data_IF_439860841414
#
_entry.id   IF_439860841414
#
_cell.length_a   1.000
_cell.length_b   1.000
_cell.length_c   1.000
_cell.angle_alpha   90.00
_cell.angle_beta   90.00
_cell.angle_gamma   90.00
#
_symmetry.space_group_name_H-M   'P 1'
#
loop_
_entity.id
_entity.type
_entity.pdbx_description
1 polymer ?
#
# COMPACT_ATOMS: atom_id res chain seq x y z
N UNK A 1 -10.68 -11.28 10.31
CA UNK A 1 -10.48 -10.53 10.39
C UNK A 1 -9.31 -9.95 11.39
N UNK A 2 -8.29 -9.42 10.89
CA UNK A 2 -6.76 -8.79 11.92
C UNK A 2 -8.00 -7.85 12.87
N UNK A 3 -7.72 -7.65 14.00
CA UNK A 3 -7.86 -6.19 14.73
C UNK A 3 -7.15 -4.35 14.37
N UNK A 4 -7.89 -4.07 13.84
CA UNK A 4 -7.27 -2.63 13.45
C UNK A 4 -6.11 -2.01 14.59
N UNK A 5 -5.15 -1.99 14.34
CA UNK A 5 -4.30 -1.98 15.00
C UNK A 5 -3.96 0.03 15.12
N UNK A 6 -4.45 0.60 14.15
CA UNK A 6 -4.25 2.27 14.13
C UNK A 6 -5.69 2.68 14.01
N UNK A 7 -6.16 3.63 14.78
CA UNK A 7 -7.17 4.14 14.86
C UNK A 7 -7.50 4.76 13.55
N UNK A 8 -8.93 4.88 13.14
CA UNK A 8 -9.17 4.82 11.62
C UNK A 8 -8.76 6.66 11.64
N UNK A 9 -9.33 7.57 12.87
CA UNK A 9 -9.58 8.88 12.81
C UNK A 9 -7.64 9.26 12.60
N UNK A 10 -6.81 8.74 13.37
CA UNK A 10 -5.51 9.24 13.19
C UNK A 10 -4.89 8.68 12.46
N UNK A 11 -5.16 7.64 11.27
CA UNK A 11 -4.68 7.14 9.84
C UNK A 11 -5.12 8.21 8.63
N UNK A 12 -6.52 8.61 9.03
CA UNK A 12 -6.97 9.66 7.95
C UNK A 12 -6.30 11.23 8.07
N UNK A 13 -6.03 11.36 9.62
CA UNK A 13 -5.40 12.82 10.15
C UNK A 13 -4.28 12.76 9.51
N UNK A 14 -3.58 11.17 9.91
CA UNK A 14 -1.69 11.08 8.96
C UNK A 14 -1.94 11.21 7.18
N UNK A 15 -2.65 10.68 6.98
CA UNK A 15 -2.83 10.57 5.55
C UNK A 15 -3.00 11.89 5.11
N UNK A 16 -4.08 12.83 5.51
CA UNK A 16 -4.36 14.36 5.14
C UNK A 16 -2.88 14.63 5.09
N UNK A 17 -2.34 14.64 6.29
CA UNK A 17 -1.27 15.52 6.86
C UNK A 17 -0.17 15.21 5.27
N UNK A 18 0.18 13.91 4.83
CA UNK A 18 1.36 13.82 4.13
C UNK A 18 0.71 14.69 2.93
N UNK A 19 -0.92 13.89 2.27
CA UNK A 19 -1.18 15.67 1.24
C UNK A 19 -1.13 16.57 1.13
N UNK A 20 -1.07 16.95 2.39
CA UNK A 20 -0.46 18.70 2.94
C UNK A 20 0.76 18.86 2.80
N UNK A 21 2.01 17.94 2.82
CA UNK A 21 2.92 17.96 3.01
C UNK A 21 4.20 16.92 2.45
N UNK A 22 4.65 16.35 1.82
CA UNK A 22 4.89 15.34 0.88
C UNK A 22 6.39 14.55 1.17
N UNK A 23 7.02 15.60 1.60
CA UNK A 23 8.27 15.92 2.31
C UNK A 23 9.06 15.85 3.64
N UNK A 24 7.63 16.66 4.35
CA UNK A 24 8.49 17.44 5.65
C UNK A 24 7.65 16.66 6.79
N UNK A 25 7.10 15.29 6.30
CA UNK A 25 5.95 14.73 7.70
C UNK A 25 7.45 14.14 8.77
N UNK A 26 7.39 14.62 10.41
CA UNK A 26 7.65 12.89 10.96
C UNK A 26 7.87 12.09 10.73
N UNK A 27 8.86 11.46 11.28
CA UNK A 27 8.91 9.54 11.09
C UNK A 27 7.86 9.19 11.54
N UNK A 28 6.47 9.46 12.84
CA UNK A 28 5.74 8.68 12.98
C UNK A 28 4.76 9.03 12.37
N UNK A 29 4.07 10.09 11.80
CA UNK A 29 3.37 10.35 11.06
C UNK A 29 3.22 9.43 9.93
N UNK A 30 4.60 9.47 9.07
CA UNK A 30 4.48 8.71 8.03
C UNK A 30 3.99 8.16 8.29
N UNK A 31 5.01 6.74 9.24
CA UNK A 31 4.60 5.46 9.47
C UNK A 31 3.33 5.14 10.18
N UNK A 32 2.56 5.98 10.27
CA UNK A 32 1.18 5.86 10.82
C UNK A 32 0.34 6.19 9.39
N UNK A 33 0.69 6.42 8.31
CA UNK A 33 0.29 6.90 7.27
C UNK A 33 0.19 5.75 6.88
N UNK A 34 1.58 5.19 6.12
CA UNK A 34 1.82 3.79 5.32
C UNK A 34 1.27 2.97 5.98
N UNK A 35 1.71 2.74 7.28
CA UNK A 35 0.74 1.44 8.04
C UNK A 35 -0.87 1.43 8.34
N UNK A 36 -1.59 2.42 7.99
CA UNK A 36 -2.94 2.97 8.18
C UNK A 36 -3.26 2.05 6.54
N UNK A 37 -2.75 2.88 5.82
CA UNK A 37 -2.89 2.49 4.46
C UNK A 37 -2.77 1.21 3.78
N UNK A 38 -1.76 0.62 4.44
CA UNK A 38 -1.51 -1.19 4.21
C UNK A 38 -2.53 -1.89 4.76
N UNK A 39 -2.97 -1.74 6.20
CA UNK A 39 -4.28 -1.99 7.03
C UNK A 39 -5.38 -1.95 5.69
N UNK A 40 -5.72 -1.30 5.61
CA UNK A 40 -7.41 -0.81 4.96
C UNK A 40 -6.80 -1.00 3.24
N UNK A 41 -5.48 -1.58 2.40
CA UNK A 41 -5.70 -2.51 1.44
C UNK A 41 -5.99 -4.23 1.89
N UNK A 42 -5.38 -4.39 3.03
CA UNK A 42 -5.72 -5.56 3.31
C UNK A 42 -6.95 -5.99 3.99
N UNK A 43 -8.02 -5.13 4.50
CA UNK A 43 -9.67 -5.26 4.27
C UNK A 43 -10.12 -4.89 3.81
N UNK A 44 -9.96 -4.09 2.46
CA UNK A 44 -10.93 -4.16 1.18
C UNK A 44 -10.46 -5.07 0.36
N UNK A 45 -9.38 -5.92 0.49
CA UNK A 45 -8.84 -6.58 -1.10
C UNK A 45 -8.22 -7.60 0.05
N UNK A 46 -9.17 -8.48 1.05
CA UNK A 46 -8.48 -10.14 1.93
C UNK A 46 -7.95 -10.74 0.80
N UNK A 47 -6.84 -11.46 1.24
CA UNK A 47 -6.25 -12.58 0.71
C UNK A 47 -4.93 -12.89 1.27
N UNK A 48 -3.92 -13.76 0.70
CA UNK A 48 -2.41 -13.91 0.63
C UNK A 48 -2.17 -14.12 -0.34
N UNK A 49 -2.49 -13.67 -1.48
CA UNK A 49 -1.96 -13.87 -3.07
C UNK A 49 -0.19 -12.98 -3.18
N UNK A 50 -0.80 -11.91 -2.92
CA UNK A 50 0.08 -10.73 -2.89
C UNK A 50 0.69 -10.28 -1.57
N UNK A 51 1.77 -10.30 -1.40
CA UNK A 51 2.04 -9.33 -0.34
C UNK A 51 2.87 -8.01 -0.95
N UNK A 52 2.70 -6.73 -0.03
CA UNK A 52 3.29 -5.21 0.02
C UNK A 52 4.18 -5.12 0.71
N UNK A 53 5.31 -4.80 0.46
CA UNK A 53 6.37 -3.99 1.55
C UNK A 53 6.38 -2.58 0.95
N UNK A 54 6.58 -1.70 2.35
CA UNK A 54 7.34 -0.31 2.28
C UNK A 54 7.77 -0.16 3.45
N UNK A 55 9.14 -1.10 3.33
CA UNK A 55 10.17 -0.78 4.35
C UNK A 55 10.74 0.64 4.25
N UNK A 56 11.01 0.82 5.88
CA UNK A 56 10.62 0.32 7.16
C UNK A 56 9.37 0.07 7.47
N UNK A 57 8.47 0.46 7.17
CA UNK A 57 7.08 0.79 7.99
C UNK A 57 6.03 -0.61 8.06
N UNK A 58 5.92 -1.35 6.81
CA UNK A 58 5.28 -2.11 7.28
C UNK A 58 4.94 -3.32 6.10
N UNK A 59 4.23 -4.26 6.30
CA UNK A 59 3.80 -5.28 5.50
C UNK A 59 2.37 -5.77 5.66
N UNK A 60 1.60 -6.10 4.69
CA UNK A 60 0.33 -6.31 4.38
C UNK A 60 0.31 -7.53 3.36
N UNK A 61 -0.73 -8.37 3.44
CA UNK A 61 -1.35 -9.50 2.82
C UNK A 61 -2.76 -9.17 2.04
N UNK A 62 -2.72 -9.46 0.83
CA UNK A 62 -4.11 -8.76 0.14
C UNK A 62 -4.33 -9.70 -1.15
N UNK A 63 -5.24 -9.53 -1.42
CA UNK A 63 -5.83 -10.44 -3.21
C UNK A 63 -5.95 -11.60 -2.82
N UNK A 64 -7.22 -12.16 -2.98
CA UNK A 64 -7.94 -13.23 -2.70
C UNK A 64 -6.94 -14.37 -3.89
N UNK A 65 -6.29 -15.17 -3.78
CA UNK A 65 -5.83 -16.50 -5.06
C UNK A 65 -4.82 -17.52 -4.58
N UNK A 66 -4.53 -18.34 -5.42
CA UNK A 66 -3.96 -19.67 -4.70
C UNK A 66 -2.68 -19.37 -4.29
N UNK A 67 -2.63 -20.08 -3.15
CA UNK A 67 -1.43 -20.12 -2.21
C UNK A 67 -0.43 -20.42 -3.10
N UNK A 68 0.95 -19.74 -3.27
CA UNK A 68 2.19 -20.48 -3.93
C UNK A 68 2.28 -22.06 -3.54
N UNK A 69 2.27 -22.82 -4.47
CA UNK A 69 3.08 -24.17 -4.80
C UNK A 69 3.89 -23.95 -4.78
N UNK A 70 4.93 -25.13 -4.26
CA UNK A 70 6.43 -25.71 -4.34
C UNK A 70 7.11 -25.04 -5.43
N UNK A 71 7.74 -24.37 -5.83
CA UNK A 71 8.54 -23.58 -7.26
C UNK A 71 8.22 -21.77 -8.24
N UNK A 72 6.86 -21.55 -7.14
CA UNK A 72 6.54 -20.31 -7.81
C UNK A 72 7.30 -19.37 -6.59
N UNK A 73 7.44 -17.96 -7.48
CA UNK A 73 8.17 -17.48 -6.48
C UNK A 73 6.96 -16.59 -5.92
N UNK A 74 7.12 -15.69 -5.13
CA UNK A 74 5.90 -15.04 -3.86
C UNK A 74 5.39 -14.07 -4.66
N UNK A 75 3.97 -13.41 -5.02
CA UNK A 75 4.06 -12.28 -5.51
C UNK A 75 4.37 -11.46 -4.39
N UNK A 76 5.14 -10.24 -4.55
CA UNK A 76 5.56 -9.35 -3.84
C UNK A 76 5.69 -8.29 -4.58
N UNK A 77 5.30 -6.62 -4.22
CA UNK A 77 5.43 -5.60 -4.41
C UNK A 77 5.93 -5.02 -3.14
N UNK A 78 7.36 -4.42 -3.27
CA UNK A 78 8.07 -3.56 -2.81
C UNK A 78 8.21 -2.08 -3.41
N UNK A 79 8.00 -1.11 -2.73
CA UNK A 79 8.24 0.17 -2.70
C UNK A 79 8.65 0.82 -1.70
N UNK A 80 9.21 2.40 -1.69
CA UNK A 80 8.92 3.13 -0.43
C UNK A 80 7.79 3.96 -0.18
N UNK A 81 7.87 4.70 1.04
CA UNK A 81 6.53 5.36 1.83
C UNK A 81 5.74 6.23 0.74
N UNK A 82 6.73 7.01 0.28
CA UNK A 82 6.76 8.14 -0.22
C UNK A 82 5.25 7.83 -1.98
N UNK A 83 6.30 6.54 -2.65
CA UNK A 83 5.46 6.23 -3.77
C UNK A 83 4.43 5.26 -3.53
N UNK A 84 4.43 4.37 -1.92
CA UNK A 84 3.39 3.68 -1.49
C UNK A 84 1.98 4.91 -1.28
N UNK A 85 2.35 5.90 -0.94
CA UNK A 85 1.31 6.74 -0.43
C UNK A 85 0.81 7.84 -2.08
N UNK A 86 1.60 7.98 -3.05
CA UNK A 86 1.33 8.61 -4.22
C UNK A 86 0.19 7.83 -4.84
N UNK A 87 0.62 5.99 -4.84
CA UNK A 87 -0.57 5.46 -5.40
C UNK A 87 -1.51 5.11 -4.61
N UNK A 88 -2.10 4.70 -3.05
CA UNK A 88 -3.32 4.64 -2.93
C UNK A 88 -4.11 5.77 -2.83
N UNK A 89 -3.58 7.40 -2.71
CA UNK A 89 -4.18 8.26 -3.08
C UNK A 89 -4.50 9.13 -4.76
N UNK A 90 -4.16 7.90 -5.23
CA UNK A 90 -4.13 8.19 -6.89
C UNK A 90 -3.42 9.73 -7.51
N UNK A 91 -2.09 9.77 -6.83
CA UNK A 91 -1.39 10.68 -7.10
C UNK A 91 -0.39 10.30 -8.41
N UNK A 92 0.02 8.94 -8.75
CA UNK A 92 0.36 8.21 -9.53
C UNK A 92 0.53 7.11 -9.82
N UNK A 93 -0.19 6.51 -11.16
CA UNK A 93 -0.56 5.66 -11.45
C UNK A 93 -0.12 4.20 -11.78
N UNK A 94 -0.10 3.16 -11.26
CA UNK A 94 0.30 1.97 -10.96
C UNK A 94 0.82 1.56 -12.01
N UNK A 95 0.86 1.39 -13.35
CA UNK A 95 1.64 1.71 -14.62
C UNK A 95 3.04 2.47 -14.55
N UNK A 96 2.63 3.65 -13.81
CA UNK A 96 3.64 4.97 -14.44
C UNK A 96 4.89 4.24 -13.31
N UNK A 97 4.38 4.32 -12.24
CA UNK A 97 5.26 3.52 -10.97
C UNK A 97 6.18 2.12 -11.09
N UNK A 98 5.50 1.54 -12.04
CA UNK A 98 6.10 0.26 -12.45
C UNK A 98 7.06 0.75 -13.58
N UNK A 99 6.88 1.49 -14.87
CA UNK A 99 7.33 1.79 -15.97
C UNK A 99 8.61 2.80 -15.09
N UNK A 100 8.58 3.38 -14.26
CA UNK A 100 9.45 4.34 -13.90
C UNK A 100 10.51 3.74 -12.66
N UNK A 101 10.27 2.20 -12.79
CA UNK A 101 10.89 1.73 -11.43
C UNK A 101 10.90 1.85 -10.00
N UNK A 102 10.24 2.99 -9.67
CA UNK A 102 9.52 3.09 -8.58
C UNK A 102 8.56 1.84 -7.51
N UNK A 103 8.36 0.82 -8.54
CA UNK A 103 7.76 -0.24 -7.99
C UNK A 103 8.62 -1.59 -7.96
N UNK A 104 8.95 -2.17 -7.63
CA UNK A 104 9.51 -3.64 -7.91
C UNK A 104 8.27 -4.66 -7.29
N UNK A 105 8.13 -5.37 -8.41
CA UNK A 105 6.94 -6.67 -8.43
C UNK A 105 7.55 -7.74 -9.10
N UNK A 106 7.11 -8.82 -8.11
CA UNK A 106 8.02 -9.94 -8.57
C UNK A 106 7.08 -11.11 -8.68
N UNK A 107 6.73 -11.95 -9.34
CA UNK A 107 5.65 -13.24 -9.46
C UNK A 107 4.57 -12.74 -10.45
N UNK A 108 4.40 -13.53 -11.00
CA UNK A 108 3.14 -13.20 -12.30
C UNK A 108 1.63 -12.29 -11.82
N UNK A 109 1.40 -12.56 -10.41
CA UNK A 109 0.06 -11.83 -10.16
C UNK A 109 0.51 -10.20 -9.22
N UNK A 110 1.55 -10.01 -9.14
CA UNK A 110 2.00 -8.94 -8.41
C UNK A 110 1.34 -7.53 -9.03
N UNK A 111 0.21 -8.04 -8.82
CA UNK A 111 -0.48 -6.57 -9.55
C UNK A 111 -1.42 -5.75 -8.68
N UNK A 112 -1.25 -4.59 -8.70
CA UNK A 112 -2.30 -4.13 -7.32
C UNK A 112 -3.25 -3.16 -8.14
N UNK A 113 -3.12 -2.61 -9.64
CA UNK A 113 -3.72 -1.89 -10.53
C UNK A 113 -5.08 -2.16 -10.19
N UNK A 114 -5.88 -3.48 -10.24
CA UNK A 114 -7.44 -3.52 -10.22
C UNK A 114 -7.84 -2.81 -8.11
N UNK A 115 -7.07 -2.78 -7.20
CA UNK A 115 -7.67 -2.40 -5.88
C UNK A 115 -6.78 -0.71 -5.78
N UNK A 116 -6.24 -0.53 -6.44
CA UNK A 116 -5.71 1.03 -6.65
C UNK A 116 -6.33 2.15 -7.30
N UNK A 117 -6.50 3.76 -6.93
CA UNK A 117 -6.44 4.30 -5.53
C UNK A 117 -7.41 3.75 -4.40
N UNK A 118 -7.10 3.52 -3.37
CA UNK A 118 -7.40 3.52 -2.30
C UNK A 118 -8.54 4.94 -1.92
N UNK A 119 -7.95 5.90 -1.87
CA UNK A 119 -8.51 7.27 -1.36
C UNK A 119 -8.89 8.10 -2.56
N UNK A 120 -9.64 7.91 -3.73
CA UNK A 120 -9.44 8.81 -5.01
C UNK A 120 -10.44 9.96 -5.22
N UNK A 121 -11.39 9.97 -3.72
CA UNK A 121 -11.78 11.17 -4.10
C UNK A 121 -11.89 12.35 -3.09
N UNK A 122 -12.09 13.53 -3.63
CA UNK A 122 -11.59 15.15 -3.07
C UNK A 122 -12.31 14.96 -1.48
N UNK A 123 -11.56 14.31 -0.70
CA UNK A 123 -12.14 14.66 1.19
C UNK A 123 -12.44 13.76 1.75
N UNK A 124 -11.62 12.40 1.42
CA UNK A 124 -11.72 11.42 2.23
C UNK A 124 -10.41 11.24 3.24
#
# INVERSE_FOLDING_TARGET
MARRRIDPADGTMALAAWRKNRGGLDRKTLATAVRFTLEELGERAPGNSVEVRVPPFGVTQCIPGLRHTRGTPPNVVETDAATWLALVTGRVQWSEAMTGGAVSASGTRADLSGVLPLFSGPGS
#
